data_IF_524724829586
#
_entry.id   IF_524724829586
#
_cell.length_a   1.000
_cell.length_b   1.000
_cell.length_c   1.000
_cell.angle_alpha   90.00
_cell.angle_beta   90.00
_cell.angle_gamma   90.00
#
_symmetry.space_group_name_H-M   'P 1'
#
loop_
_entity.id
_entity.type
_entity.pdbx_description
1 polymer ?
#
# COMPACT_ATOMS: atom_id res chain seq x y z
N UNK A 1 6.66 25.69 2.46
CA UNK A 1 8.12 26.35 2.40
C UNK A 1 8.45 27.63 3.23
N UNK A 2 7.47 28.14 3.53
CA UNK A 2 7.62 28.95 4.68
C UNK A 2 7.98 28.81 5.80
N UNK A 3 7.05 27.66 6.08
CA UNK A 3 6.45 27.68 7.21
C UNK A 3 8.06 26.41 7.74
N UNK A 4 8.30 25.57 6.64
CA UNK A 4 9.66 24.88 6.56
C UNK A 4 10.71 25.69 7.14
N UNK A 5 11.58 27.18 6.38
CA UNK A 5 12.08 28.00 6.76
C UNK A 5 12.02 28.10 8.31
N UNK A 6 11.22 28.57 8.89
CA UNK A 6 10.95 28.83 10.47
C UNK A 6 11.71 27.98 11.28
N UNK A 7 10.94 26.40 11.13
CA UNK A 7 10.91 25.53 11.30
C UNK A 7 12.61 24.97 11.35
N UNK A 8 12.75 24.30 10.26
CA UNK A 8 14.00 23.73 10.20
C UNK A 8 14.93 24.13 9.25
N UNK A 9 15.55 25.70 9.41
CA UNK A 9 16.65 26.30 8.78
C UNK A 9 17.75 26.00 7.34
N UNK A 10 18.74 24.49 8.07
CA UNK A 10 19.41 23.51 7.69
C UNK A 10 18.68 22.68 6.49
N UNK A 11 17.45 22.32 6.59
CA UNK A 11 16.82 21.73 6.26
C UNK A 11 16.52 22.56 4.50
N UNK A 12 15.96 23.43 4.71
CA UNK A 12 14.97 24.83 3.87
C UNK A 12 16.73 24.76 2.90
N UNK A 13 17.70 25.43 3.10
CA UNK A 13 18.82 25.51 2.40
C UNK A 13 19.24 24.37 1.63
N UNK A 14 19.27 23.18 2.02
CA UNK A 14 19.87 22.34 1.24
C UNK A 14 18.84 22.14 0.32
N UNK A 15 17.56 22.21 0.44
CA UNK A 15 15.96 21.67 -0.38
C UNK A 15 16.44 22.74 -1.78
N UNK A 16 16.79 24.39 -1.45
CA UNK A 16 17.06 25.43 -2.56
C UNK A 16 18.22 24.86 -3.02
N UNK A 17 19.63 24.63 -2.84
CA UNK A 17 20.84 24.17 -3.16
C UNK A 17 20.48 23.04 -4.17
N UNK A 18 19.45 21.80 -4.28
CA UNK A 18 19.36 20.96 -4.62
C UNK A 18 18.31 21.52 -6.11
N UNK A 19 17.73 22.17 -5.83
CA UNK A 19 16.75 23.13 -6.81
C UNK A 19 15.14 22.80 -6.71
N UNK A 20 14.23 23.42 -6.67
CA UNK A 20 12.75 23.37 -6.14
C UNK A 20 12.30 22.49 -7.06
N UNK A 21 12.12 22.42 -8.51
CA UNK A 21 12.06 21.39 -9.81
C UNK A 21 12.22 20.16 -9.03
N UNK A 22 13.60 19.83 -8.40
CA UNK A 22 13.63 18.40 -8.28
C UNK A 22 12.93 17.68 -6.55
N UNK A 23 12.50 18.64 -5.90
CA UNK A 23 11.41 18.59 -5.03
C UNK A 23 10.41 18.11 -4.99
N UNK A 24 10.25 16.49 -4.83
CA UNK A 24 8.74 15.83 -5.36
C UNK A 24 7.59 16.55 -4.35
N UNK A 25 8.37 16.77 -3.16
CA UNK A 25 7.34 16.65 -1.83
C UNK A 25 6.78 18.19 -2.09
N UNK A 26 7.38 19.11 -2.88
CA UNK A 26 7.18 21.01 -3.05
C UNK A 26 5.89 21.00 -4.08
N UNK A 27 6.37 20.35 -5.39
CA UNK A 27 5.93 20.65 -6.55
C UNK A 27 4.77 19.37 -6.87
N UNK A 28 4.37 18.30 -6.29
CA UNK A 28 3.42 17.75 -6.18
C UNK A 28 2.05 18.22 -6.38
N UNK A 29 1.08 18.69 -7.41
CA UNK A 29 0.04 19.29 -7.34
C UNK A 29 -1.36 18.71 -6.67
N UNK A 30 -0.98 17.19 -5.99
CA UNK A 30 -1.77 16.17 -5.84
C UNK A 30 -0.81 15.88 -4.41
N UNK A 31 -1.90 16.12 -3.33
CA UNK A 31 -1.40 15.86 -1.98
C UNK A 31 -0.84 14.05 -1.62
N UNK A 32 0.07 13.40 -2.71
CA UNK A 32 0.22 11.93 -2.48
C UNK A 32 0.78 11.44 -1.14
N UNK A 33 1.33 12.83 -0.47
CA UNK A 33 2.00 11.84 1.02
C UNK A 33 1.32 11.37 1.93
N UNK A 34 0.41 11.57 1.90
CA UNK A 34 -0.80 11.80 3.67
C UNK A 34 -0.81 10.65 3.26
N UNK A 35 -0.81 9.68 2.42
CA UNK A 35 -0.83 7.80 2.31
C UNK A 35 0.57 7.61 2.75
N UNK A 36 1.25 6.84 4.03
CA UNK A 36 2.49 6.18 4.28
C UNK A 36 2.51 4.91 2.83
N UNK A 37 3.67 5.53 2.08
CA UNK A 37 4.02 4.64 1.05
C UNK A 37 4.56 3.13 1.84
N UNK A 38 5.00 2.94 2.93
CA UNK A 38 5.82 2.08 3.75
C UNK A 38 4.92 0.84 3.90
N UNK A 39 3.55 0.81 4.02
CA UNK A 39 2.39 0.47 4.54
C UNK A 39 2.23 -0.90 3.27
N UNK A 40 2.04 -0.19 1.96
CA UNK A 40 2.09 -0.69 0.96
C UNK A 40 3.13 -1.67 0.80
N UNK A 41 4.28 -1.53 0.77
CA UNK A 41 6.00 -1.94 0.47
C UNK A 41 5.92 -2.82 1.36
N UNK A 42 5.48 -2.78 2.82
CA UNK A 42 5.42 -3.74 3.86
C UNK A 42 4.58 -4.23 3.88
N UNK A 43 3.11 -4.39 3.50
CA UNK A 43 2.29 -5.58 2.95
C UNK A 43 2.34 -6.35 2.25
N UNK A 44 3.30 -5.64 1.23
CA UNK A 44 3.39 -6.88 -0.11
C UNK A 44 4.65 -7.67 0.67
N UNK A 45 5.44 -6.77 1.37
CA UNK A 45 6.44 -8.02 2.17
C UNK A 45 6.19 -8.97 2.56
N UNK A 46 5.26 -8.88 3.22
CA UNK A 46 4.93 -9.26 4.09
C UNK A 46 3.92 -10.89 3.82
N UNK A 47 3.32 -10.83 2.43
CA UNK A 47 2.28 -11.39 1.78
C UNK A 47 3.68 -12.41 1.01
N UNK A 48 4.91 -11.87 0.98
CA UNK A 48 5.60 -12.59 0.06
C UNK A 48 7.18 -12.95 0.93
N UNK A 49 6.59 -13.06 2.10
CA UNK A 49 7.98 -13.83 3.03
C UNK A 49 7.89 -14.92 2.99
N UNK A 50 6.64 -15.95 2.55
CA UNK A 50 7.04 -17.18 2.95
C UNK A 50 7.44 -17.88 1.10
N UNK A 51 7.11 -17.11 0.49
CA UNK A 51 7.63 -17.27 -1.20
C UNK A 51 9.13 -17.21 -1.56
N UNK A 52 9.52 -15.87 -1.08
CA UNK A 52 11.11 -15.37 -1.41
C UNK A 52 11.88 -16.50 -1.58
N UNK A 53 11.83 -17.47 -0.82
CA UNK A 53 13.12 -18.83 -0.76
C UNK A 53 12.85 -19.51 -2.39
N UNK A 54 11.64 -18.90 -2.86
CA UNK A 54 10.92 -20.09 -4.34
C UNK A 54 12.08 -19.48 -5.18
N UNK A 55 11.92 -20.36 -6.65
CA UNK A 55 12.62 -19.47 -7.92
C UNK A 55 11.90 -18.59 -8.03
N UNK A 56 12.41 -17.59 -9.17
CA UNK A 56 11.72 -16.09 -9.44
C UNK A 56 10.81 -16.66 -9.96
N UNK A 57 10.51 -17.70 -10.77
CA UNK A 57 9.01 -17.67 -11.64
C UNK A 57 8.23 -18.14 -10.98
N UNK A 58 8.23 -18.76 -10.06
CA UNK A 58 6.77 -18.88 -8.38
C UNK A 58 6.70 -17.89 -7.74
N UNK A 59 7.46 -16.65 -7.85
CA UNK A 59 7.69 -16.00 -6.54
C UNK A 59 6.58 -14.70 -8.31
N UNK A 60 6.24 -14.78 -9.24
CA UNK A 60 5.91 -13.92 -10.17
C UNK A 60 4.54 -14.84 -10.61
N UNK A 61 4.52 -15.90 -10.83
CA UNK A 61 3.08 -16.53 -10.30
C UNK A 61 2.55 -16.17 -9.40
N UNK A 62 2.91 -16.17 -8.38
CA UNK A 62 2.11 -15.76 -7.08
C UNK A 62 1.84 -14.12 -7.06
N UNK A 63 2.68 -13.55 -7.88
CA UNK A 63 2.11 -11.68 -7.34
C UNK A 63 1.15 -11.73 -8.28
N UNK A 64 1.53 -12.73 -9.46
CA UNK A 64 0.13 -12.39 -10.87
C UNK A 64 -1.26 -12.79 -9.96
N UNK A 65 -0.97 -14.10 -9.37
CA UNK A 65 -2.42 -14.59 -8.79
C UNK A 65 -2.79 -14.01 -7.66
N UNK A 66 -1.79 -13.41 -7.22
CA UNK A 66 -2.69 -12.16 -5.69
C UNK A 66 -3.30 -10.82 -6.40
N UNK A 67 -2.49 -10.43 -7.47
CA UNK A 67 -3.41 -9.42 -7.98
C UNK A 67 -4.38 -9.66 -9.01
N UNK A 68 -4.64 -10.32 -9.21
CA UNK A 68 -6.01 -11.18 -10.05
C UNK A 68 -7.23 -11.18 -8.77
N UNK A 69 -6.96 -11.76 -7.97
CA UNK A 69 -7.40 -12.19 -6.99
C UNK A 69 -7.97 -10.61 -6.50
N UNK A 70 -7.08 -9.80 -6.70
CA UNK A 70 -7.02 -8.55 -5.52
C UNK A 70 -8.23 -7.83 -6.23
N UNK A 71 -7.98 -7.88 -7.71
CA UNK A 71 -9.01 -7.37 -8.84
C UNK A 71 -10.01 -7.54 -9.07
N UNK A 72 -10.49 -9.16 -9.37
CA UNK A 72 -11.34 -9.67 -8.69
C UNK A 72 -12.80 -9.48 -7.66
N UNK A 73 -11.56 -9.40 -6.35
CA UNK A 73 -12.92 -9.26 -4.84
C UNK A 73 -13.90 -7.35 -5.35
N UNK A 74 -12.77 -6.78 -5.46
CA UNK A 74 -12.62 -5.58 -6.29
C UNK A 74 -14.03 -5.39 -7.17
N UNK A 75 -13.54 -6.11 -7.69
CA UNK A 75 -14.96 -6.01 -8.88
C UNK A 75 -16.51 -6.67 -8.64
N UNK A 76 -16.16 -8.09 -7.98
CA UNK A 76 -17.47 -8.15 -6.55
C UNK A 76 -17.67 -7.27 -5.66
N UNK A 77 -17.43 -6.82 -4.88
CA UNK A 77 -17.73 -5.53 -4.13
C UNK A 77 -18.09 -4.45 -4.95
N UNK A 78 -18.06 -4.08 -5.89
CA UNK A 78 -18.54 -2.51 -6.95
C UNK A 78 -20.06 -3.55 -7.31
N UNK A 79 -19.92 -4.49 -7.62
CA UNK A 79 -21.48 -5.17 -8.01
C UNK A 79 -22.44 -5.38 -7.13
N UNK A 80 -21.78 -6.38 -6.00
CA UNK A 80 -22.48 -6.20 -4.51
C UNK A 80 -22.87 -5.07 -4.12
N UNK A 81 -22.64 -3.66 -4.34
CA UNK A 81 -22.85 -2.34 -3.46
C UNK A 81 -23.77 -1.73 -4.24
N UNK A 82 -24.96 -1.92 -3.34
CA UNK A 82 -26.23 -0.86 -3.53
C UNK A 82 -26.05 0.52 -3.73
N UNK A 83 -26.06 0.71 -5.15
CA UNK A 83 -25.75 2.26 -4.81
C UNK A 83 -27.01 3.29 -6.03
N UNK A 84 -27.71 3.91 -5.06
CA UNK A 84 -28.64 5.00 -5.53
C UNK A 84 -27.96 6.31 -6.61
N UNK A 85 -28.01 6.71 -7.48
CA UNK A 85 -27.25 7.67 -8.11
C UNK A 85 -28.32 8.64 -8.06
N UNK A 86 -28.29 10.02 -6.89
CA UNK A 86 -28.49 11.08 -6.89
C UNK A 86 -27.72 12.30 -6.95
N UNK A 87 -27.04 11.72 -8.15
CA UNK A 87 -25.86 12.52 -9.07
C UNK A 87 -24.71 12.38 -8.34
N UNK A 88 -24.11 12.18 -7.26
CA UNK A 88 -23.07 12.39 -6.93
C UNK A 88 -22.77 11.63 -5.57
N UNK A 89 -24.15 10.42 -5.38
CA UNK A 89 -23.86 9.79 -3.74
C UNK A 89 -23.93 8.76 -4.02
N UNK A 90 -23.37 7.34 -3.61
CA UNK A 90 -23.03 6.22 -3.24
C UNK A 90 -23.34 5.81 -1.66
N UNK A 91 -24.04 5.38 -1.16
CA UNK A 91 -24.55 4.86 -0.02
C UNK A 91 -23.49 3.46 0.36
N UNK A 92 -22.20 3.67 0.70
CA UNK A 92 -22.02 2.38 1.58
C UNK A 92 -22.46 1.99 2.93
N UNK A 93 -22.55 1.03 3.25
CA UNK A 93 -23.19 0.53 4.42
C UNK A 93 -22.69 0.86 5.69
N UNK A 94 -21.77 2.22 5.26
CA UNK A 94 -20.77 3.05 6.90
C UNK A 94 -21.17 5.14 6.14
N UNK A 95 -20.54 5.12 5.22
CA UNK A 95 -20.76 6.22 4.72
C UNK A 95 -21.17 6.86 3.37
N UNK A 96 -21.99 7.93 3.25
CA UNK A 96 -22.45 8.66 1.75
C UNK A 96 -21.30 8.90 1.13
N UNK A 97 -20.55 8.27 0.22
CA UNK A 97 -19.39 8.22 -0.95
C UNK A 97 -19.90 9.11 -2.06
N UNK A 98 -19.08 9.87 -2.78
CA UNK A 98 -19.07 10.81 -3.73
C UNK A 98 -18.72 10.47 -4.48
N UNK A 99 -18.71 10.29 -5.91
CA UNK A 99 -18.23 10.06 -7.18
C UNK A 99 -18.16 11.55 -8.40
N UNK A 100 -17.11 12.47 -8.74
CA UNK A 100 -16.88 12.95 -9.99
C UNK A 100 -16.09 12.35 -10.72
N UNK A 101 -16.96 12.14 -11.68
CA UNK A 101 -16.16 11.79 -12.95
C UNK A 101 -15.64 12.64 -14.34
N UNK A 102 -15.63 13.91 -13.80
CA UNK A 102 -15.13 14.85 -15.04
C UNK A 102 -14.07 15.10 -13.81
N UNK A 103 -14.15 15.53 -12.28
CA UNK A 103 -13.10 15.59 -12.22
C UNK A 103 -11.91 14.39 -11.69
N UNK A 104 -12.33 13.46 -12.11
CA UNK A 104 -11.91 12.25 -11.79
C UNK A 104 -11.51 11.75 -10.45
N UNK A 105 -12.35 12.14 -9.37
CA UNK A 105 -12.52 12.08 -8.04
C UNK A 105 -13.30 11.42 -7.27
N UNK A 106 -12.73 10.96 -6.28
CA UNK A 106 -14.08 10.09 -5.41
C UNK A 106 -13.62 10.60 -3.99
N UNK A 107 -14.64 10.74 -2.98
CA UNK A 107 -14.56 11.04 -1.49
C UNK A 107 -13.90 10.25 -0.95
N UNK A 108 -13.38 8.55 -1.33
CA UNK A 108 -12.45 7.96 -0.24
C UNK A 108 -11.17 8.21 -0.33
N UNK A 109 -10.90 9.12 -1.66
CA UNK A 109 -9.46 9.52 -1.92
C UNK A 109 -8.58 8.52 -2.66
N UNK A 110 -9.24 7.03 -2.70
CA UNK A 110 -8.85 5.63 -3.25
C UNK A 110 -8.28 6.64 -4.76
N UNK A 111 -9.22 6.81 -5.76
CA UNK A 111 -9.17 7.10 -7.53
C UNK A 111 -8.05 8.70 -7.36
N UNK A 112 -8.45 9.39 -6.68
CA UNK A 112 -7.37 10.71 -6.72
C UNK A 112 -6.13 10.13 -6.50
N UNK A 113 -5.43 9.38 -5.71
CA UNK A 113 -4.10 9.51 -5.37
C UNK A 113 -3.84 7.82 -5.85
N UNK A 114 -4.23 6.85 -6.35
CA UNK A 114 -4.07 5.35 -6.71
C UNK A 114 -4.05 5.67 -7.81
N UNK A 115 -4.52 6.79 -9.05
CA UNK A 115 -5.39 6.67 -10.21
C UNK A 115 -5.77 5.05 -10.91
N UNK A 116 -6.00 4.99 -9.59
CA UNK A 116 -6.93 3.57 -10.25
C UNK A 116 -8.46 3.39 -9.58
N UNK A 117 -9.13 2.57 -10.16
CA UNK A 117 -10.69 2.70 -9.67
C UNK A 117 -11.01 2.42 -8.54
N UNK A 118 -11.58 3.15 -7.76
CA UNK A 118 -12.00 2.65 -6.26
C UNK A 118 -13.34 1.67 -6.64
N UNK A 119 -13.60 1.48 -5.47
CA UNK A 119 -15.01 0.41 -5.62
C UNK A 119 -16.42 1.05 -6.03
N UNK A 120 -16.23 2.26 -5.34
CA UNK A 120 -17.52 3.31 -5.54
C UNK A 120 -17.18 3.74 -7.47
N UNK A 121 -16.07 3.94 -8.04
CA UNK A 121 -16.20 4.44 -9.24
C UNK A 121 -16.43 3.17 -10.14
N UNK A 122 -16.24 2.03 -9.60
CA UNK A 122 -16.47 1.20 -10.63
C UNK A 122 -17.98 0.59 -10.20
N UNK A 123 -18.69 0.82 -9.40
CA UNK A 123 -20.38 0.39 -9.72
C UNK A 123 -20.73 2.06 -9.97
N UNK A 124 -20.26 3.26 -9.96
CA UNK A 124 -20.65 4.32 -10.86
C UNK A 124 -20.73 3.99 -12.31
N UNK A 125 -19.64 3.45 -12.44
CA UNK A 125 -19.22 3.30 -14.24
C UNK A 125 -19.85 2.18 -14.26
N UNK A 126 -20.32 0.75 -13.88
CA UNK A 126 -21.35 0.12 -14.52
C UNK A 126 -22.45 0.44 -14.66
N UNK A 127 -22.98 1.40 -13.90
CA UNK A 127 -24.40 2.02 -13.74
C UNK A 127 -24.87 3.02 -15.12
N UNK A 128 -23.53 3.59 -15.39
CA UNK A 128 -23.26 4.33 -16.25
C UNK A 128 -23.10 3.55 -17.71
N UNK A 129 -23.29 2.48 -17.47
CA UNK A 129 -22.65 1.65 -18.74
C UNK A 129 -20.85 2.32 -19.37
N UNK A 130 -20.48 2.25 -18.72
CA UNK A 130 -19.11 3.15 -19.11
C UNK A 130 -17.97 1.57 -19.08
N UNK A 131 -16.72 1.70 -19.88
CA UNK A 131 -15.85 1.03 -19.67
C UNK A 131 -15.28 1.19 -18.32
N UNK A 132 -15.01 0.37 -17.92
CA UNK A 132 -13.72 0.57 -16.22
C UNK A 132 -12.28 0.73 -17.00
N UNK A 133 -12.01 0.52 -18.20
CA UNK A 133 -11.11 0.43 -18.39
C UNK A 133 -10.79 1.61 -19.35
N UNK A 134 -11.41 2.86 -19.33
CA UNK A 134 -11.60 4.43 -20.19
C UNK A 134 -11.29 5.15 -18.97
N UNK A 135 -11.98 4.41 -17.83
CA UNK A 135 -11.51 4.99 -16.25
C UNK A 135 -10.07 5.19 -15.63
N UNK A 136 -9.57 4.23 -15.96
CA UNK A 136 -7.94 3.92 -15.69
C UNK A 136 -6.89 5.14 -15.85
N UNK A 137 -5.76 5.54 -15.25
CA UNK A 137 -4.76 6.36 -15.68
C UNK A 137 -3.97 5.38 -16.56
N UNK A 138 -3.88 6.22 -17.73
CA UNK A 138 -2.42 5.84 -18.70
C UNK A 138 -1.46 5.08 -18.50
N UNK A 139 -1.30 5.87 -17.13
CA UNK A 139 0.54 4.90 -16.16
C UNK A 139 -0.27 3.25 -16.14
N UNK A 140 -1.53 2.90 -16.00
CA UNK A 140 -1.26 1.49 -16.01
C UNK A 140 -1.63 0.86 -16.91
N UNK A 141 -1.28 1.12 -18.49
CA UNK A 141 -1.05 0.74 -19.54
C UNK A 141 0.14 0.08 -20.26
N UNK A 142 -0.38 -0.94 -20.83
CA UNK A 142 0.90 -1.75 -21.18
C UNK A 142 1.69 -1.10 -21.78
N UNK A 143 1.31 0.15 -22.42
CA UNK A 143 2.00 0.95 -23.73
C UNK A 143 2.74 2.21 -23.04
N UNK A 144 2.37 2.79 -21.62
CA UNK A 144 3.06 3.68 -20.77
C UNK A 144 4.26 2.36 -19.97
N UNK A 145 3.78 1.46 -19.56
CA UNK A 145 4.72 0.30 -19.29
C UNK A 145 5.94 0.18 -20.62
N UNK A 146 5.65 0.17 -21.30
CA UNK A 146 6.96 -0.04 -22.56
C UNK A 146 7.71 1.25 -22.76
N UNK A 147 7.18 2.36 -22.30
CA UNK A 147 8.03 3.90 -22.29
C UNK A 147 8.69 3.49 -21.18
N UNK A 148 7.98 3.45 -20.10
CA UNK A 148 8.59 3.79 -18.86
C UNK A 148 10.24 2.76 -18.73
N UNK A 149 10.03 1.82 -19.78
CA UNK A 149 11.32 0.75 -19.89
C UNK A 149 11.78 1.20 -21.46
N UNK A 150 11.71 1.58 -22.01
CA UNK A 150 12.21 1.79 -23.71
C UNK A 150 13.64 2.29 -23.78
N UNK A 151 14.06 2.85 -22.97
CA UNK A 151 15.09 3.23 -22.36
C UNK A 151 16.50 2.30 -22.83
N UNK A 152 17.23 2.71 -23.12
CA UNK A 152 18.35 1.34 -23.22
C UNK A 152 19.23 0.92 -21.80
N UNK A 153 18.57 -0.17 -21.49
CA UNK A 153 19.98 -0.63 -19.94
C UNK A 153 21.13 -0.75 -20.39
N UNK A 154 22.05 -0.26 -20.79
CA UNK A 154 23.29 -0.11 -20.68
C UNK A 154 23.36 -1.14 -20.03
N UNK A 155 24.43 -2.23 -20.55
CA UNK A 155 24.98 -3.24 -19.35
C UNK A 155 26.07 -2.64 -18.49
N UNK A 156 26.39 -2.98 -17.32
CA UNK A 156 27.46 -2.57 -16.58
C UNK A 156 29.01 -3.33 -17.56
N UNK A 157 29.35 -1.97 -17.38
CA UNK A 157 30.87 -2.52 -18.46
C UNK A 157 31.52 -3.44 -17.45
N UNK A 158 32.77 -4.22 -17.48
CA UNK A 158 33.81 -4.89 -16.65
C UNK A 158 34.76 -4.35 -16.09
N UNK A 159 34.66 -4.61 -14.73
CA UNK A 159 35.39 -3.75 -13.81
C UNK A 159 36.67 -3.12 -13.85
N UNK A 160 37.38 -3.83 -15.19
CA UNK A 160 38.68 -3.26 -15.13
C UNK A 160 38.83 -2.21 -15.79
N UNK A 161 37.28 -1.94 -16.79
CA UNK A 161 37.08 -0.77 -17.72
C UNK A 161 36.51 0.39 -17.00
N UNK A 162 36.74 0.57 -15.76
CA UNK A 162 35.83 1.12 -14.83
C UNK A 162 37.04 2.55 -14.77
N UNK A 163 36.22 3.84 -15.05
CA UNK A 163 37.36 4.87 -14.90
C UNK A 163 36.51 5.49 -13.47
N UNK A 164 37.25 4.84 -12.33
CA UNK A 164 36.99 5.32 -10.48
C UNK A 164 38.00 6.69 -10.45
N UNK A 165 37.16 7.82 -10.36
CA UNK A 165 38.20 8.72 -9.55
C UNK A 165 38.93 8.24 -8.12
N UNK A 166 40.17 9.03 -7.91
CA UNK A 166 40.96 8.60 -7.25
C UNK A 166 40.01 8.88 -5.43
N UNK A 167 38.92 9.99 -5.63
CA UNK A 167 38.88 10.19 -4.51
C UNK A 167 37.53 9.19 -4.09
N UNK A 168 36.93 8.48 -4.93
CA UNK A 168 36.11 7.44 -4.51
C UNK A 168 37.02 5.91 -4.33
N UNK A 169 37.97 5.98 -5.36
CA UNK A 169 38.77 4.52 -4.78
C UNK A 169 39.65 4.78 -3.67
N UNK A 170 39.97 5.64 -3.13
CA UNK A 170 40.57 5.88 -1.80
C UNK A 170 39.24 6.36 -0.46
N UNK A 171 38.58 6.22 -1.28
CA UNK A 171 37.04 5.98 0.01
C UNK A 171 37.13 4.89 1.12
N UNK A 172 37.49 4.57 2.44
CA UNK A 172 37.48 3.60 2.80
C UNK A 172 36.14 3.62 3.78
N UNK A 173 35.40 2.63 2.85
CA UNK A 173 33.76 2.59 3.51
C UNK A 173 33.84 2.14 4.70
N UNK A 174 34.37 2.47 6.48
CA UNK A 174 34.61 1.70 7.41
C UNK A 174 33.40 1.02 7.53
N UNK A 175 32.69 -0.30 7.52
CA UNK A 175 31.55 -0.28 8.23
C UNK A 175 31.24 0.42 9.67
N UNK A 176 29.67 0.60 10.07
CA UNK A 176 28.99 0.87 11.14
C UNK A 176 29.80 0.83 11.98
N UNK A 177 30.21 1.35 13.02
CA UNK A 177 30.78 1.09 14.16
C UNK A 177 29.74 1.14 15.05
N UNK A 178 28.59 0.54 14.98
CA UNK A 178 27.54 0.26 15.92
C UNK A 178 27.17 -1.16 14.67
N UNK A 179 27.68 -1.99 15.75
CA UNK A 179 27.24 -3.48 15.42
C UNK A 179 25.74 -3.39 15.75
N UNK A 180 25.02 -3.78 15.42
CA UNK A 180 23.97 -4.16 15.45
C UNK A 180 24.01 -5.40 16.89
N UNK A 181 23.48 -5.10 18.46
CA UNK A 181 23.45 -5.94 19.61
C UNK A 181 23.22 -7.25 19.07
N UNK A 182 23.75 -8.31 19.30
CA UNK A 182 22.96 -9.67 19.32
C UNK A 182 21.72 -10.03 19.84
N UNK A 183 20.80 -10.17 18.93
CA UNK A 183 19.79 -10.69 19.58
C UNK A 183 18.81 -11.16 18.35
N UNK A 184 17.81 -11.50 18.31
CA UNK A 184 16.54 -11.99 17.58
C UNK A 184 15.69 -10.06 16.85
N UNK A 185 16.25 -10.04 15.75
CA UNK A 185 15.59 -8.76 15.12
C UNK A 185 13.78 -9.37 15.16
N UNK A 186 13.28 -7.44 16.15
CA UNK A 186 11.99 -7.42 16.32
C UNK A 186 11.20 -7.84 15.04
N UNK A 187 10.18 -8.76 15.05
CA UNK A 187 9.49 -8.81 14.27
C UNK A 187 8.70 -7.73 14.19
N UNK A 188 8.32 -6.90 15.22
CA UNK A 188 7.40 -6.10 15.65
C UNK A 188 8.28 -4.74 14.85
N UNK A 189 7.67 -4.21 14.20
CA UNK A 189 7.93 -2.57 13.64
C UNK A 189 8.23 -1.75 14.71
N UNK A 190 8.67 -0.49 14.19
CA UNK A 190 8.95 0.57 15.15
C UNK A 190 8.04 1.82 14.43
N UNK A 191 7.10 2.51 15.48
CA UNK A 191 6.42 3.31 14.34
C UNK A 191 6.87 4.53 14.41
N UNK A 192 6.62 5.57 13.55
CA UNK A 192 7.33 6.57 13.28
C UNK A 192 6.68 7.70 14.04
N UNK A 193 7.14 8.93 13.92
CA UNK A 193 6.53 10.09 14.61
C UNK A 193 4.94 9.90 14.21
N UNK A 194 4.21 10.13 15.53
CA UNK A 194 3.12 10.62 14.68
C UNK A 194 2.23 9.01 14.84
N UNK A 195 2.65 7.95 14.89
CA UNK A 195 2.00 6.61 14.68
C UNK A 195 1.39 6.21 16.00
N UNK A 196 0.59 5.70 16.83
CA UNK A 196 0.16 5.30 17.87
C UNK A 196 -0.05 3.87 17.55
N UNK A 197 0.85 2.66 18.31
CA UNK A 197 0.53 1.17 18.54
C UNK A 197 -1.00 1.19 19.19
N UNK A 198 -1.99 0.67 18.42
CA UNK A 198 -3.67 0.03 18.49
C UNK A 198 -2.95 -0.60 19.78
N UNK A 199 -3.62 -0.26 20.79
CA UNK A 199 -4.00 -0.98 21.69
C UNK A 199 -4.72 -2.51 21.70
N UNK A 200 -3.94 -3.34 22.26
CA UNK A 200 -4.86 -4.73 22.19
C UNK A 200 -5.94 -4.81 22.86
N UNK A 201 -7.12 -4.96 21.69
CA UNK A 201 -8.37 -4.90 22.92
C UNK A 201 -8.93 -6.36 22.97
N UNK A 202 -9.16 -6.68 24.14
CA UNK A 202 -9.62 -8.31 24.60
C UNK A 202 -10.97 -8.25 23.75
N UNK A 203 -11.38 -9.37 22.87
CA UNK A 203 -12.63 -9.53 22.33
C UNK A 203 -13.57 -10.16 23.70
N UNK A 204 -13.60 -10.49 24.70
CA UNK A 204 -14.48 -11.08 25.58
C UNK A 204 -14.86 -10.02 26.32
N UNK A 205 -13.57 -9.00 27.25
CA UNK A 205 -13.91 -8.61 28.07
C UNK A 205 -14.18 -6.89 27.70
N UNK A 206 -13.58 -6.63 26.81
CA UNK A 206 -13.79 -5.45 25.87
C UNK A 206 -12.20 -4.59 26.53
N UNK A 207 -11.62 -5.00 27.32
CA UNK A 207 -10.60 -4.27 27.95
C UNK A 207 -9.24 -4.30 27.39
N UNK A 208 -8.64 -3.40 27.32
CA UNK A 208 -7.55 -2.20 26.75
C UNK A 208 -6.35 -3.13 27.44
N UNK A 209 -4.75 -3.26 26.77
CA UNK A 209 -3.53 -3.53 27.07
C UNK A 209 -3.38 -4.87 26.47
N UNK A 210 -4.57 -5.99 26.39
CA UNK A 210 -4.27 -7.49 26.61
C UNK A 210 -5.25 -8.34 25.50
N UNK A 211 -5.14 -9.31 24.84
CA UNK A 211 -5.92 -10.20 24.50
C UNK A 211 -6.80 -11.35 24.83
N UNK A 212 -7.54 -11.68 24.59
CA UNK A 212 -8.44 -13.20 24.67
C UNK A 212 -7.63 -14.17 25.56
N UNK A 213 -6.56 -14.36 25.05
CA UNK A 213 -5.60 -15.35 25.51
C UNK A 213 -4.51 -15.13 27.04
N UNK A 214 -4.58 -13.73 27.13
CA UNK A 214 -3.95 -13.27 28.50
C UNK A 214 -5.64 -12.26 28.97
N UNK A 215 -6.12 -12.76 29.16
CA UNK A 215 -7.44 -11.74 30.05
C UNK A 215 -7.10 -12.38 31.18
N UNK A 216 -7.10 -11.53 32.62
CA UNK A 216 -6.86 -11.62 33.70
C UNK A 216 -8.14 -12.51 34.40
N UNK A 217 -9.46 -12.48 33.48
CA UNK A 217 -11.02 -12.50 34.02
C UNK A 217 -10.54 -14.17 34.03
N UNK A 218 -10.62 -14.79 35.20
CA UNK A 218 -11.22 -16.13 35.33
C UNK A 218 -11.81 -17.04 34.60
N UNK A 219 -13.30 -16.04 34.74
CA UNK A 219 -14.70 -16.27 33.90
C UNK A 219 -14.51 -16.49 32.57
N UNK A 220 -13.38 -16.10 31.82
CA UNK A 220 -12.70 -16.06 30.50
C UNK A 220 -12.05 -17.40 29.67
N UNK A 221 -11.57 -18.07 30.75
CA UNK A 221 -10.44 -19.54 30.73
C UNK A 221 -11.52 -20.33 29.94
N UNK A 222 -12.65 -20.77 30.48
CA UNK A 222 -13.02 -22.02 30.56
C UNK A 222 -14.33 -22.19 28.82
N UNK A 223 -14.13 -21.46 28.42
CA UNK A 223 -14.68 -21.13 27.00
C UNK A 223 -13.14 -21.91 26.23
N UNK A 224 -13.92 -22.77 25.69
CA UNK A 224 -13.04 -23.55 24.76
C UNK A 224 -12.92 -22.64 23.49
N UNK A 225 -11.69 -22.20 22.55
CA UNK A 225 -11.69 -21.18 21.25
C UNK A 225 -12.98 -22.17 20.72
N UNK A 226 -13.81 -21.68 19.75
CA UNK A 226 -14.46 -22.07 19.11
C UNK A 226 -13.23 -22.10 18.30
N UNK A 227 -12.80 -22.38 17.11
CA UNK A 227 -11.90 -22.18 16.47
C UNK A 227 -12.47 -21.41 15.41
N UNK A 228 -11.39 -20.50 15.34
CA UNK A 228 -11.47 -20.04 13.96
C UNK A 228 -10.47 -20.50 13.28
N UNK A 229 -11.37 -21.71 12.51
CA UNK A 229 -10.49 -21.67 11.80
C UNK A 229 -10.80 -20.14 10.49
N UNK A 230 -9.57 -20.14 10.82
CA UNK A 230 -9.50 -19.28 9.49
C UNK A 230 -10.15 -19.95 8.43
N UNK A 231 -11.32 -19.89 8.14
CA UNK A 231 -11.70 -20.26 7.09
C UNK A 231 -11.34 -18.81 5.90
N UNK A 232 -10.22 -18.87 5.42
CA UNK A 232 -10.22 -18.62 4.05
C UNK A 232 -11.16 -19.06 3.43
N UNK A 233 -12.82 -18.52 3.47
CA UNK A 233 -13.73 -18.78 2.66
C UNK A 233 -13.34 -18.69 1.50
N UNK A 234 -12.69 -19.10 0.94
CA UNK A 234 -13.01 -19.26 -0.67
C UNK A 234 -14.50 -19.30 -0.56
N UNK A 235 -15.49 -18.16 -1.32
CA UNK A 235 -16.65 -18.69 -1.64
C UNK A 235 -16.90 -19.34 -2.97
N UNK A 236 -16.88 -20.52 -2.51
CA UNK A 236 -17.07 -22.07 -3.90
C UNK A 236 -18.37 -22.05 -3.50
N UNK A 237 -19.29 -21.72 -4.90
CA UNK A 237 -20.51 -22.33 -5.24
C UNK A 237 -20.77 -23.90 -4.82
N UNK A 238 -21.75 -23.90 -4.43
CA UNK A 238 -23.05 -25.02 -4.25
C UNK A 238 -23.74 -24.66 -2.89
N UNK A 239 -24.90 -24.60 -2.83
CA UNK A 239 -26.28 -24.73 -2.44
C UNK A 239 -27.45 -24.19 -3.14
N UNK A 240 -27.82 -24.39 -4.26
CA UNK A 240 -28.76 -24.42 -4.98
C UNK A 240 -29.30 -25.58 -5.59
N UNK A 241 -30.00 -26.67 -5.10
CA UNK A 241 -30.68 -26.96 -5.92
C UNK A 241 -31.95 -27.16 -4.36
N UNK A 242 -32.83 -26.33 -4.99
CA UNK A 242 -34.22 -26.45 -5.44
C UNK A 242 -34.99 -25.08 -5.38
#
# INVERSE_FOLDING_TARGET
>A
MAELKDTHRKCYDNLLEIGIEKNSRVRSPKMRYKMMTTNITESMNSCLLAIRKLPIASIVEFIRDLLQIWFRDRRTNAREMSTYLTRFKVNDKWTDTSVDLEQRSCSCRQWDLDELLCIHVMAVARLKGMLITALCSDFYTTGWLKHAYSMIVNPVPKLETWKIPDEIRHRIILPCEKKRLAGRPKKSRIPSAGEFRKQKLCLICGGKGHNKRSCPNLSCSTSKPLKKHVLVTFASKKDIID
#
